data_IF_582711678270
#
_entry.id   IF_582711678270
#
_cell.length_a   1.000
_cell.length_b   1.000
_cell.length_c   1.000
_cell.angle_alpha   90.00
_cell.angle_beta   90.00
_cell.angle_gamma   90.00
#
_symmetry.space_group_name_H-M   'P 1'
#
loop_
_entity.id
_entity.type
_entity.pdbx_description
1 polymer ?
#
# COMPACT_ATOMS: atom_id res chain seq x y z
N UNK A 1 -51.54 12.40 20.37
CA UNK A 1 -52.74 11.65 20.64
C UNK A 1 -52.01 9.68 20.18
N UNK A 2 -52.18 9.37 21.09
CA UNK A 2 -51.85 7.87 20.38
C UNK A 2 -52.60 7.19 20.82
N UNK A 3 -53.11 7.08 19.44
CA UNK A 3 -54.40 5.93 18.59
C UNK A 3 -53.59 4.92 18.43
N UNK A 4 -53.58 3.62 19.26
CA UNK A 4 -52.97 2.24 18.91
C UNK A 4 -53.78 1.65 17.75
N UNK A 5 -53.42 2.12 16.30
CA UNK A 5 -53.80 1.39 15.31
C UNK A 5 -53.71 0.04 15.95
N UNK A 6 -55.13 -0.95 15.80
CA UNK A 6 -54.88 -2.29 16.08
C UNK A 6 -54.46 -2.63 14.52
N UNK A 7 -53.18 -2.91 14.36
CA UNK A 7 -52.49 -3.74 13.17
C UNK A 7 -53.44 -4.97 12.77
N UNK A 8 -54.40 -4.98 11.53
CA UNK A 8 -55.08 -5.85 11.32
C UNK A 8 -53.70 -7.41 10.88
N UNK A 9 -54.55 -8.23 11.09
CA UNK A 9 -53.72 -10.02 10.88
C UNK A 9 -52.73 -10.00 9.82
N UNK A 10 -53.93 -9.34 8.76
CA UNK A 10 -53.40 -9.58 7.32
C UNK A 10 -51.66 -8.43 7.59
N UNK A 11 -51.52 -7.36 7.86
CA UNK A 11 -50.43 -6.60 7.40
C UNK A 11 -49.47 -7.33 8.78
N UNK A 12 -49.82 -7.91 9.46
CA UNK A 12 -48.38 -8.78 10.47
C UNK A 12 -48.28 -9.60 9.67
N UNK A 13 -49.24 -10.18 9.10
CA UNK A 13 -48.85 -11.62 8.56
C UNK A 13 -47.76 -11.21 6.90
N UNK A 14 -48.24 -10.19 6.16
CA UNK A 14 -47.31 -9.82 5.22
C UNK A 14 -46.51 -9.24 5.78
N UNK A 15 -46.40 -8.75 6.93
CA UNK A 15 -44.65 -7.72 7.59
C UNK A 15 -43.94 -9.45 7.65
N UNK A 16 -44.51 -10.13 8.62
CA UNK A 16 -43.67 -10.93 8.97
C UNK A 16 -43.24 -12.43 7.43
N UNK A 17 -44.24 -12.29 6.52
CA UNK A 17 -43.60 -12.84 5.26
C UNK A 17 -42.18 -12.01 4.76
N UNK A 18 -42.56 -10.68 4.91
CA UNK A 18 -41.26 -9.95 3.77
C UNK A 18 -39.92 -10.01 4.65
N UNK A 19 -40.07 -10.00 6.24
CA UNK A 19 -39.01 -10.70 7.03
C UNK A 19 -38.19 -12.28 6.99
N UNK A 20 -39.17 -13.13 6.70
CA UNK A 20 -39.11 -14.23 6.66
C UNK A 20 -37.98 -14.44 4.79
N UNK A 21 -38.57 -13.58 4.40
CA UNK A 21 -38.17 -13.74 2.73
C UNK A 21 -36.72 -13.05 2.86
N UNK A 22 -36.67 -12.11 3.38
CA UNK A 22 -35.32 -11.01 3.62
C UNK A 22 -34.29 -12.39 4.30
N UNK A 23 -34.50 -13.55 5.05
CA UNK A 23 -33.89 -14.77 5.39
C UNK A 23 -32.70 -14.27 6.10
N UNK A 24 -31.93 -15.58 6.14
CA UNK A 24 -30.67 -15.16 6.89
C UNK A 24 -29.75 -15.53 5.37
N UNK A 25 -28.56 -14.76 5.19
CA UNK A 25 -27.40 -14.56 3.90
C UNK A 25 -26.71 -16.19 3.42
N UNK A 26 -26.97 -17.16 3.69
CA UNK A 26 -26.71 -18.43 3.43
C UNK A 26 -27.59 -18.96 1.60
N UNK A 27 -28.53 -18.47 1.53
CA UNK A 27 -29.08 -18.85 0.02
C UNK A 27 -28.67 -17.65 -0.73
N UNK A 28 -27.93 -17.95 -2.01
CA UNK A 28 -27.31 -17.27 -2.94
C UNK A 28 -28.93 -16.49 -3.66
N UNK A 29 -29.85 -16.81 -3.42
CA UNK A 29 -30.87 -16.74 -4.46
C UNK A 29 -32.32 -16.28 -3.41
N UNK A 30 -31.67 -16.37 -2.29
CA UNK A 30 -33.23 -15.52 -0.93
C UNK A 30 -33.25 -13.78 -1.90
N UNK A 31 -32.58 -13.41 -2.43
CA UNK A 31 -32.74 -11.98 -2.56
C UNK A 31 -34.00 -11.87 -4.15
N UNK A 32 -34.03 -12.60 -4.68
CA UNK A 32 -34.88 -13.28 -5.80
C UNK A 32 -36.44 -13.30 -5.35
N UNK A 33 -36.25 -14.21 -3.88
CA UNK A 33 -37.34 -14.53 -3.14
C UNK A 33 -37.94 -13.24 -2.17
N UNK A 34 -37.25 -12.51 -1.51
CA UNK A 34 -37.20 -10.95 -0.78
C UNK A 34 -37.90 -10.26 -1.94
N UNK A 35 -36.89 -9.81 -3.19
CA UNK A 35 -38.01 -8.87 -4.43
C UNK A 35 -39.27 -9.20 -4.96
N UNK A 36 -39.59 -10.94 -4.74
CA UNK A 36 -40.88 -11.16 -5.42
C UNK A 36 -42.17 -10.88 -4.25
N UNK A 37 -41.38 -10.99 -3.00
CA UNK A 37 -42.29 -11.09 -1.57
C UNK A 37 -42.56 -9.51 -1.62
N UNK A 38 -42.17 -8.88 -1.82
CA UNK A 38 -42.15 -7.06 -1.96
C UNK A 38 -43.02 -6.56 -3.25
N UNK A 39 -42.77 -6.64 -4.27
CA UNK A 39 -43.29 -6.88 -5.52
C UNK A 39 -44.76 -7.25 -4.82
N UNK A 40 -45.26 -8.26 -4.61
CA UNK A 40 -46.84 -9.00 -4.38
C UNK A 40 -47.24 -8.02 -2.99
N UNK A 41 -46.58 -7.38 -2.11
CA UNK A 41 -46.97 -6.55 -1.01
C UNK A 41 -47.34 -5.31 -1.29
N UNK A 42 -45.96 -4.95 -1.70
CA UNK A 42 -46.44 -3.59 -2.41
C UNK A 42 -46.03 -3.62 -3.88
N UNK A 43 -46.84 -3.49 -4.71
CA UNK A 43 -47.09 -3.63 -6.16
C UNK A 43 -46.94 -2.07 -6.72
N UNK A 44 -47.15 -0.94 -6.01
CA UNK A 44 -46.70 0.35 -6.40
C UNK A 44 -45.57 0.19 -6.57
N UNK A 45 -44.63 -0.01 -5.51
CA UNK A 45 -43.03 0.01 -5.67
C UNK A 45 -42.38 -0.89 -6.92
N UNK A 46 -43.12 -1.43 -7.74
CA UNK A 46 -42.66 -2.10 -9.21
C UNK A 46 -42.55 -0.72 -10.11
N UNK A 47 -44.08 -0.58 -10.43
CA UNK A 47 -44.48 0.50 -11.07
C UNK A 47 -43.82 1.72 -11.21
N UNK A 48 -43.43 2.25 -10.13
CA UNK A 48 -42.86 4.19 -10.30
C UNK A 48 -41.40 4.15 -9.98
N UNK A 49 -41.00 2.96 -8.61
CA UNK A 49 -39.42 3.14 -8.58
C UNK A 49 -39.44 3.66 -7.11
N UNK A 50 -40.14 4.91 -6.53
CA UNK A 50 -40.51 5.45 -5.44
C UNK A 50 -41.77 5.66 -5.37
N UNK A 51 -42.54 5.14 -4.54
CA UNK A 51 -43.69 5.34 -3.62
C UNK A 51 -44.52 7.27 -3.17
N UNK A 52 -45.78 7.69 -3.64
CA UNK A 52 -46.04 8.71 -3.56
C UNK A 52 -46.50 8.57 -2.02
N UNK A 53 -46.87 10.15 -1.14
CA UNK A 53 -47.56 9.81 -0.10
C UNK A 53 -48.46 9.10 -0.16
N UNK A 54 -49.39 9.34 -1.18
CA UNK A 54 -50.40 8.32 -0.91
C UNK A 54 -50.74 7.11 -1.32
N UNK A 55 -49.74 6.32 -2.02
CA UNK A 55 -49.47 4.79 -1.89
C UNK A 55 -48.76 4.49 -1.12
N UNK A 56 -47.67 5.43 -0.49
CA UNK A 56 -47.45 5.05 1.41
C UNK A 56 -48.41 5.03 2.16
N UNK A 57 -49.27 5.38 2.57
CA UNK A 57 -50.60 5.64 3.08
C UNK A 57 -51.60 4.58 2.98
N UNK A 58 -51.90 4.36 1.66
CA UNK A 58 -52.57 2.96 1.05
C UNK A 58 -52.11 2.00 1.73
N UNK A 59 -50.21 1.73 1.19
CA UNK A 59 -49.59 0.47 1.42
C UNK A 59 -49.73 -0.11 2.72
N UNK A 60 -48.83 -1.63 2.72
CA UNK A 60 -48.40 -2.43 3.79
C UNK A 60 -47.87 -0.83 5.16
N UNK A 61 -46.78 -0.55 4.05
CA UNK A 61 -45.54 0.42 5.10
C UNK A 61 -46.68 1.37 5.98
N UNK A 62 -47.90 2.41 5.10
CA UNK A 62 -48.32 3.29 5.73
C UNK A 62 -49.18 2.33 7.06
N UNK A 63 -49.61 0.91 7.04
CA UNK A 63 -50.55 0.45 8.00
C UNK A 63 -49.59 0.08 8.97
N UNK A 64 -48.25 -0.05 8.65
CA UNK A 64 -46.96 -0.08 9.63
C UNK A 64 -47.14 1.43 10.70
N UNK A 65 -47.21 2.42 10.20
CA UNK A 65 -47.20 3.77 10.45
C UNK A 65 -45.51 4.41 10.48
N UNK A 66 -45.08 4.23 9.21
CA UNK A 66 -44.03 4.62 8.59
C UNK A 66 -44.58 5.56 7.55
N UNK A 67 -43.71 6.44 7.30
CA UNK A 67 -43.79 7.66 6.31
C UNK A 67 -43.47 7.79 4.84
N UNK A 68 -42.40 6.58 5.13
CA UNK A 68 -41.56 6.05 4.10
C UNK A 68 -41.23 4.66 3.86
N UNK A 69 -40.75 4.23 2.58
CA UNK A 69 -39.93 2.98 2.38
C UNK A 69 -39.19 2.72 2.61
N UNK A 70 -38.44 4.03 2.49
CA UNK A 70 -37.10 4.19 2.97
C UNK A 70 -36.78 3.66 5.10
N UNK A 71 -37.71 4.53 5.52
CA UNK A 71 -37.92 4.73 7.02
C UNK A 71 -38.10 3.30 7.21
N UNK A 72 -39.32 2.47 6.25
CA UNK A 72 -40.14 1.01 6.68
C UNK A 72 -38.26 0.07 6.92
N UNK A 73 -37.64 0.35 5.56
CA UNK A 73 -36.21 -0.47 5.56
C UNK A 73 -35.07 -0.52 6.43
N UNK A 74 -35.11 1.23 6.98
CA UNK A 74 -34.00 1.06 7.83
C UNK A 74 -34.22 1.29 8.89
N UNK A 75 -35.87 1.25 9.45
CA UNK A 75 -36.10 0.94 11.04
C UNK A 75 -35.46 -0.23 11.36
N UNK A 76 -34.84 -0.21 12.43
CA UNK A 76 -34.77 -1.67 13.14
C UNK A 76 -35.84 -2.81 13.06
N UNK A 77 -35.66 -4.03 13.19
CA UNK A 77 -36.54 -5.44 13.67
C UNK A 77 -37.66 -4.93 14.63
N UNK A 78 -36.66 -4.66 15.62
CA UNK A 78 -37.30 -4.35 17.08
C UNK A 78 -38.68 -3.29 17.18
N UNK A 79 -38.05 -2.46 15.93
CA UNK A 79 -39.35 -1.26 16.31
C UNK A 79 -40.55 -1.62 14.71
N UNK A 80 -40.66 -2.76 14.32
CA UNK A 80 -41.10 -3.05 12.98
C UNK A 80 -41.04 -2.95 11.66
N UNK A 81 -39.55 -1.91 11.75
CA UNK A 81 -39.19 -1.85 10.33
C UNK A 81 -38.50 -3.59 9.83
N UNK A 82 -37.40 -3.38 8.62
CA UNK A 82 -36.62 -4.50 8.07
C UNK A 82 -35.04 -4.26 8.74
N UNK A 83 -34.76 -3.41 9.55
CA UNK A 83 -33.40 -3.32 9.95
C UNK A 83 -31.82 -3.49 8.72
N UNK A 84 -32.45 -2.69 7.36
CA UNK A 84 -31.95 -3.30 6.27
C UNK A 84 -31.46 -1.84 5.80
N UNK A 85 -30.15 -1.77 4.75
CA UNK A 85 -30.03 -0.21 4.29
C UNK A 85 -30.51 -0.16 2.64
N UNK A 86 -30.88 1.33 2.53
CA UNK A 86 -31.39 1.33 1.40
C UNK A 86 -30.18 1.30 0.23
N UNK A 87 -29.03 1.21 0.40
CA UNK A 87 -28.12 0.66 -0.56
C UNK A 87 -28.19 -0.53 -1.19
N UNK A 88 -28.40 -1.69 -0.21
CA UNK A 88 -28.85 -3.28 -0.38
C UNK A 88 -30.42 -2.91 -1.09
N UNK A 89 -31.16 -2.46 -1.07
CA UNK A 89 -32.48 -2.76 -1.47
C UNK A 89 -32.12 -2.28 -2.84
N UNK A 90 -31.49 -0.72 -3.36
CA UNK A 90 -31.13 -0.13 -4.43
C UNK A 90 -30.22 -1.53 -5.25
N UNK A 91 -29.12 -1.94 -5.06
CA UNK A 91 -28.31 -3.08 -5.87
C UNK A 91 -29.02 -4.49 -5.65
N UNK A 92 -30.36 -5.04 -4.89
CA UNK A 92 -31.10 -5.66 -5.27
C UNK A 92 -32.45 -5.32 -6.21
N UNK A 93 -33.14 -4.38 -6.21
CA UNK A 93 -33.93 -3.76 -7.02
C UNK A 93 -33.75 -4.07 -8.74
N UNK A 94 -32.09 -3.19 -8.55
CA UNK A 94 -31.31 -3.28 -10.15
C UNK A 94 -30.90 -4.72 -10.82
N UNK A 95 -30.98 -5.50 -9.85
CA UNK A 95 -30.31 -7.33 -9.86
C UNK A 95 -31.49 -8.12 -10.55
N UNK A 96 -32.93 -7.50 -9.79
CA UNK A 96 -33.70 -8.07 -10.02
C UNK A 96 -34.75 -7.78 -11.50
N UNK A 97 -34.97 -6.23 -11.67
CA UNK A 97 -35.38 -5.59 -12.73
C UNK A 97 -34.45 -6.71 -14.41
N UNK A 98 -33.45 -7.20 -13.90
CA UNK A 98 -32.51 -8.24 -14.86
C UNK A 98 -33.24 -9.52 -14.83
N UNK A 99 -33.71 -9.84 -13.73
CA UNK A 99 -34.35 -11.06 -13.44
C UNK A 99 -35.61 -10.91 -14.28
N UNK A 100 -36.54 -10.14 -14.17
CA UNK A 100 -37.63 -10.09 -14.50
C UNK A 100 -38.04 -10.09 -16.21
N UNK A 101 -36.36 -9.38 -16.79
CA UNK A 101 -36.29 -8.91 -18.26
C UNK A 101 -35.76 -10.24 -18.62
N UNK A 102 -35.07 -11.63 -17.84
CA UNK A 102 -34.03 -12.43 -18.91
C UNK A 102 -35.04 -13.86 -17.67
N UNK A 103 -36.00 -14.09 -17.48
CA UNK A 103 -37.03 -14.86 -16.21
C UNK A 103 -35.39 -16.46 -16.26
N UNK A 104 -34.93 -17.10 -17.04
CA UNK A 104 -34.37 -18.27 -16.97
C UNK A 104 -32.87 -18.15 -15.74
N UNK A 105 -32.49 -16.42 -15.61
CA UNK A 105 -31.78 -16.36 -14.78
C UNK A 105 -32.60 -16.82 -12.77
N UNK A 106 -34.04 -16.97 -13.01
CA UNK A 106 -34.78 -17.49 -11.59
C UNK A 106 -34.16 -18.70 -11.47
N UNK A 107 -33.99 -20.02 -11.92
CA UNK A 107 -33.50 -20.81 -11.67
C UNK A 107 -31.86 -21.07 -11.78
N UNK A 108 -31.01 -20.08 -11.77
CA UNK A 108 -29.68 -20.12 -10.87
C UNK A 108 -29.23 -19.74 -9.74
N UNK A 109 -28.52 -20.12 -9.31
CA UNK A 109 -28.08 -20.17 -7.71
C UNK A 109 -27.15 -18.95 -7.70
N UNK A 110 -27.57 -17.44 -8.15
CA UNK A 110 -26.59 -16.20 -8.98
C UNK A 110 -27.22 -15.30 -7.37
N UNK A 111 -25.96 -14.66 -6.74
CA UNK A 111 -25.91 -13.53 -5.87
C UNK A 111 -25.83 -12.15 -7.15
N UNK A 112 -26.96 -11.27 -5.95
CA UNK A 112 -27.19 -10.14 -7.21
C UNK A 112 -25.99 -8.94 -6.85
N UNK A 113 -25.34 -9.23 -5.89
CA UNK A 113 -23.84 -8.68 -6.30
C UNK A 113 -23.12 -8.72 -7.46
N UNK A 114 -22.98 -10.29 -7.63
CA UNK A 114 -22.75 -11.02 -8.83
C UNK A 114 -23.26 -10.66 -10.44
N UNK A 115 -24.75 -11.11 -10.38
CA UNK A 115 -25.30 -10.47 -11.47
C UNK A 115 -25.34 -8.85 -11.83
N UNK A 116 -25.41 -8.01 -10.79
CA UNK A 116 -24.71 -6.63 -11.16
C UNK A 116 -23.37 -6.33 -11.52
N UNK A 117 -22.49 -6.71 -10.96
CA UNK A 117 -20.83 -6.92 -11.52
C UNK A 117 -20.82 -7.61 -13.28
N UNK A 118 -21.81 -8.19 -13.78
CA UNK A 118 -21.76 -8.99 -14.78
C UNK A 118 -23.08 -8.25 -16.05
N UNK A 119 -23.57 -7.66 -15.31
CA UNK A 119 -24.47 -6.96 -16.02
C UNK A 119 -23.44 -5.57 -16.64
N UNK A 120 -23.14 -4.75 -15.68
CA UNK A 120 -22.25 -4.36 -15.38
C UNK A 120 -20.68 -4.15 -16.68
N UNK A 121 -20.08 -5.67 -16.66
CA UNK A 121 -18.62 -5.74 -17.33
C UNK A 121 -19.66 -5.96 -18.88
N UNK A 122 -20.74 -6.51 -19.23
CA UNK A 122 -21.19 -6.21 -20.16
C UNK A 122 -21.85 -5.35 -21.43
N UNK A 123 -22.15 -4.37 -20.13
CA UNK A 123 -22.29 -3.50 -20.65
C UNK A 123 -20.86 -2.31 -21.13
N UNK A 124 -20.01 -2.77 -20.57
CA UNK A 124 -18.78 -1.87 -20.55
C UNK A 124 -17.96 -2.64 -21.82
N UNK A 125 -18.29 -3.77 -21.98
CA UNK A 125 -17.84 -4.60 -23.52
C UNK A 125 -18.82 -4.20 -24.34
N UNK A 126 -19.79 -3.14 -24.43
CA UNK A 126 -20.65 -3.16 -25.24
C UNK A 126 -21.46 -4.50 -26.74
N UNK A 127 -21.58 -5.22 -25.00
CA UNK A 127 -22.31 -6.77 -25.74
C UNK A 127 -23.91 -6.80 -25.25
N UNK A 128 -24.42 -7.32 -25.77
CA UNK A 128 -25.97 -7.06 -25.03
C UNK A 128 -26.39 -8.71 -23.97
N UNK A 129 -27.35 -8.12 -23.18
CA UNK A 129 -27.09 -9.60 -22.10
C UNK A 129 -27.91 -10.70 -23.06
N UNK A 130 -26.94 -11.85 -22.11
CA UNK A 130 -27.50 -12.93 -22.97
C UNK A 130 -28.98 -13.32 -22.96
N UNK A 131 -29.48 -13.91 -24.19
CA UNK A 131 -30.97 -14.40 -23.74
C UNK A 131 -31.65 -15.23 -23.35
N UNK A 132 -30.28 -16.60 -23.12
CA UNK A 132 -30.78 -18.32 -23.41
C UNK A 132 -29.52 -18.37 -22.22
N UNK A 133 -29.65 -19.61 -21.50
CA UNK A 133 -29.01 -20.07 -20.49
C UNK A 133 -27.74 -20.18 -20.97
N UNK A 134 -27.81 -21.26 -22.42
CA UNK A 134 -26.67 -21.89 -23.69
C UNK A 134 -25.71 -20.60 -23.62
N UNK A 135 -26.56 -19.13 -24.16
CA UNK A 135 -25.10 -17.93 -24.24
C UNK A 135 -24.76 -17.31 -22.91
N UNK A 136 -25.14 -17.12 -22.22
CA UNK A 136 -24.86 -16.88 -20.50
C UNK A 136 -23.70 -17.91 -20.42
N UNK A 137 -24.09 -19.31 -20.27
CA UNK A 137 -23.31 -20.41 -19.82
C UNK A 137 -21.88 -20.03 -21.11
N UNK A 138 -22.01 -19.62 -22.21
CA UNK A 138 -20.92 -19.35 -23.17
C UNK A 138 -19.76 -18.02 -23.00
N UNK A 139 -20.43 -17.18 -22.22
CA UNK A 139 -19.79 -15.54 -22.49
C UNK A 139 -19.31 -16.12 -20.72
N UNK A 140 -19.66 -16.83 -19.96
CA UNK A 140 -19.22 -16.90 -18.68
C UNK A 140 -17.78 -17.98 -19.03
N UNK A 141 -17.88 -19.10 -19.67
CA UNK A 141 -16.60 -19.56 -20.38
C UNK A 141 -16.04 -18.77 -20.34
N UNK A 142 -15.96 -17.46 -21.73
CA UNK A 142 -15.35 -17.20 -22.36
C UNK A 142 -14.44 -15.67 -21.25
N UNK A 143 -15.17 -15.52 -20.35
CA UNK A 143 -14.84 -14.78 -19.26
C UNK A 143 -13.69 -15.08 -18.03
N UNK A 144 -13.84 -16.22 -18.34
CA UNK A 144 -13.02 -17.59 -17.14
C UNK A 144 -11.77 -18.08 -18.09
N UNK A 145 -11.73 -17.93 -19.23
CA UNK A 145 -10.77 -18.30 -20.30
C UNK A 145 -9.64 -17.01 -19.86
N UNK A 146 -10.58 -16.01 -20.43
CA UNK A 146 -9.65 -14.41 -20.49
C UNK A 146 -8.84 -14.45 -19.01
N UNK A 147 -10.21 -14.84 -17.89
CA UNK A 147 -8.72 -14.52 -16.43
C UNK A 147 -8.07 -16.10 -16.40
N UNK A 148 -7.99 -16.88 -16.92
CA UNK A 148 -6.85 -18.07 -16.71
C UNK A 148 -5.76 -17.02 -17.44
N UNK A 149 -6.17 -17.09 -18.64
CA UNK A 149 -5.42 -16.57 -19.88
C UNK A 149 -4.46 -15.31 -18.78
N UNK A 150 -4.79 -14.21 -18.48
CA UNK A 150 -4.36 -13.23 -17.94
C UNK A 150 -3.56 -13.33 -16.77
N UNK A 151 -4.16 -14.56 -15.87
CA UNK A 151 -3.13 -14.93 -14.61
C UNK A 151 -1.93 -15.72 -15.34
N UNK A 152 -1.85 -16.23 -16.48
CA UNK A 152 -1.42 -16.87 -16.79
C UNK A 152 0.23 -15.95 -17.69
N UNK A 153 -0.45 -15.21 -18.13
CA UNK A 153 0.32 -13.66 -18.54
C UNK A 153 1.43 -13.28 -17.16
N UNK A 154 0.42 -12.80 -16.27
CA UNK A 154 0.97 -12.11 -15.20
C UNK A 154 2.27 -12.79 -14.11
N UNK A 155 1.74 -14.37 -14.31
CA UNK A 155 2.72 -15.49 -13.68
C UNK A 155 4.16 -15.16 -14.13
N UNK A 156 3.77 -15.08 -15.48
CA UNK A 156 5.10 -15.01 -16.76
C UNK A 156 5.85 -13.48 -16.66
N UNK A 157 5.15 -12.59 -16.03
CA UNK A 157 5.70 -11.19 -15.80
C UNK A 157 6.55 -10.67 -14.38
N UNK A 158 5.67 -12.12 -13.91
CA UNK A 158 6.29 -11.89 -12.19
C UNK A 158 8.11 -12.32 -12.21
N UNK A 159 7.90 -13.95 -13.21
CA UNK A 159 9.01 -14.69 -13.13
C UNK A 159 9.89 -13.82 -13.96
N UNK A 160 9.58 -13.19 -14.63
CA UNK A 160 10.96 -12.39 -15.41
C UNK A 160 11.27 -11.14 -14.47
N UNK A 161 10.59 -10.82 -13.28
CA UNK A 161 10.86 -9.70 -12.85
C UNK A 161 11.84 -10.41 -11.60
N UNK A 162 11.26 -11.46 -11.18
CA UNK A 162 12.23 -12.33 -10.05
C UNK A 162 14.00 -12.63 -11.06
N UNK A 163 13.63 -12.92 -11.88
CA UNK A 163 15.20 -13.09 -12.54
C UNK A 163 15.55 -11.95 -12.70
N UNK A 164 15.03 -10.58 -12.54
CA UNK A 164 16.06 -9.60 -12.75
C UNK A 164 16.49 -9.45 -11.83
N UNK A 165 15.18 -9.41 -10.57
CA UNK A 165 15.82 -8.92 -9.11
C UNK A 165 17.26 -10.47 -8.79
N UNK A 166 17.35 -11.21 -8.65
CA UNK A 166 18.27 -12.31 -8.80
C UNK A 166 19.41 -11.78 -8.97
N UNK A 167 19.72 -11.54 -10.76
CA UNK A 167 20.60 -10.84 -11.54
C UNK A 167 21.55 -9.67 -10.72
N UNK A 168 20.53 -8.61 -10.32
CA UNK A 168 20.76 -7.24 -9.62
C UNK A 168 21.11 -7.54 -8.21
N UNK A 169 20.79 -8.60 -7.88
CA UNK A 169 21.38 -9.22 -6.29
C UNK A 169 22.50 -9.74 -6.55
N UNK A 170 23.00 -10.20 -7.34
CA UNK A 170 24.59 -10.77 -7.49
C UNK A 170 25.06 -10.00 -7.82
N UNK A 171 24.76 -9.19 -8.35
CA UNK A 171 25.64 -8.19 -9.49
C UNK A 171 25.89 -6.92 -8.08
N UNK A 172 24.59 -6.93 -7.14
CA UNK A 172 25.75 -5.92 -5.61
C UNK A 172 25.99 -6.74 -4.85
N UNK A 173 25.85 -7.83 -4.91
CA UNK A 173 27.26 -8.97 -3.94
C UNK A 173 28.88 -9.28 -4.55
N UNK A 174 28.67 -8.97 -6.22
CA UNK A 174 29.84 -8.54 -6.34
C UNK A 174 30.28 -7.12 -6.72
N UNK A 175 29.94 -6.21 -6.46
CA UNK A 175 30.00 -4.75 -5.88
C UNK A 175 30.83 -4.77 -4.49
N UNK A 176 29.98 -5.43 -3.48
CA UNK A 176 30.18 -5.63 -2.16
C UNK A 176 31.32 -6.10 -1.93
N UNK A 177 31.44 -7.37 -2.85
CA UNK A 177 32.79 -8.03 -2.46
C UNK A 177 34.13 -7.58 -2.91
N UNK A 178 33.95 -6.61 -3.69
CA UNK A 178 35.05 -5.88 -4.30
C UNK A 178 35.11 -4.58 -3.15
N UNK A 179 34.00 -4.01 -3.13
CA UNK A 179 34.27 -2.94 -2.14
C UNK A 179 35.01 -3.02 -0.25
N UNK A 180 34.71 -4.33 -0.36
CA UNK A 180 34.97 -4.68 1.19
C UNK A 180 36.51 -4.93 0.81
N UNK A 181 37.14 -5.43 -0.41
CA UNK A 181 38.66 -5.78 -0.40
C UNK A 181 39.29 -4.84 -0.81
N UNK A 182 38.84 -3.68 -1.34
CA UNK A 182 39.48 -2.37 -1.17
C UNK A 182 39.23 -2.16 0.37
N UNK A 183 38.78 -1.72 0.90
CA UNK A 183 38.32 -1.12 2.16
C UNK A 183 39.57 -1.91 3.13
N UNK A 184 39.63 -3.51 3.22
CA UNK A 184 40.43 -4.22 3.74
C UNK A 184 42.20 -3.78 3.09
N UNK A 185 42.15 -3.18 1.92
CA UNK A 185 43.35 -3.30 1.72
C UNK A 185 43.74 -1.46 1.76
N UNK A 186 42.79 -0.57 1.55
CA UNK A 186 43.05 0.61 2.11
C UNK A 186 43.35 0.80 3.90
N UNK A 187 42.56 -0.18 4.49
CA UNK A 187 43.23 -0.23 6.09
C UNK A 187 44.29 -0.50 6.45
N UNK A 188 44.60 -1.92 5.65
CA UNK A 188 46.45 -2.27 5.48
C UNK A 188 47.17 -1.32 5.19
N UNK A 189 47.18 -0.37 4.49
CA UNK A 189 48.18 0.88 4.07
C UNK A 189 47.93 1.95 4.83
N UNK A 190 46.82 2.44 5.64
CA UNK A 190 46.61 2.66 6.75
C UNK A 190 47.38 2.62 7.97
N UNK A 191 47.68 0.96 8.10
CA UNK A 191 48.40 0.54 9.66
C UNK A 191 49.55 0.57 9.01
N UNK A 192 49.83 0.64 7.84
CA UNK A 192 51.32 0.81 7.61
C UNK A 192 51.95 2.20 7.66
N UNK A 193 51.01 3.37 7.26
CA UNK A 193 51.12 4.29 7.48
C UNK A 193 51.82 4.98 8.84
N UNK A 194 51.12 4.60 9.75
CA UNK A 194 50.67 4.84 10.91
C UNK A 194 52.20 3.86 11.74
N UNK A 195 53.05 2.89 11.09
CA UNK A 195 53.62 2.51 11.97
C UNK A 195 54.83 3.27 11.48
N UNK A 196 54.73 3.45 9.89
CA UNK A 196 56.22 4.71 9.49
C UNK A 196 56.11 5.56 10.56
N UNK A 197 54.41 6.73 10.86
CA UNK A 197 54.71 8.33 11.52
C UNK A 197 55.07 7.51 12.99
N UNK A 198 54.66 6.46 13.33
CA UNK A 198 55.38 6.33 15.40
C UNK A 198 56.54 5.88 15.05
N UNK A 199 57.41 5.40 13.68
CA UNK A 199 58.74 5.42 13.93
C UNK A 199 59.43 6.62 13.78
N UNK A 200 59.05 7.67 12.84
CA UNK A 200 59.29 8.86 12.76
C UNK A 200 59.14 9.54 13.78
N UNK A 201 57.56 9.64 14.46
CA UNK A 201 57.47 10.61 15.66
C UNK A 201 59.02 9.71 17.18
N UNK A 202 59.21 8.87 17.24
CA UNK A 202 59.72 8.01 18.21
C UNK A 202 61.53 8.69 17.91
N UNK A 203 61.58 8.90 16.21
CA UNK A 203 63.04 9.16 16.02
C UNK A 203 62.70 10.95 16.05
N UNK A 204 62.05 11.50 15.82
CA UNK A 204 61.96 13.12 16.31
C UNK A 204 62.34 13.17 17.83
N UNK A 205 61.46 12.39 18.71
CA UNK A 205 61.71 13.29 19.87
C UNK A 205 63.52 12.20 20.75
N UNK A 206 63.73 11.22 19.71
CA UNK A 206 65.24 10.55 20.19
C UNK A 206 66.03 12.05 20.02
N UNK A 207 65.86 12.92 18.80
CA UNK A 207 66.78 13.80 17.74
C UNK A 207 66.65 15.06 18.68
N UNK A 208 65.29 15.58 19.38
CA UNK A 208 65.05 16.56 20.20
C UNK A 208 66.04 16.33 21.99
N UNK A 209 65.50 15.05 22.31
CA UNK A 209 66.29 14.83 23.60
C UNK A 209 68.15 14.83 23.55
N UNK A 210 68.28 14.09 22.43
CA UNK A 210 69.93 14.49 21.61
C UNK A 210 70.09 16.14 21.60
N UNK A 211 69.29 16.82 20.97
CA UNK A 211 69.82 18.16 20.47
C UNK A 211 69.74 19.08 22.25
N UNK A 212 68.65 18.72 23.23
CA UNK A 212 68.69 19.10 24.66
C UNK A 212 69.85 18.83 25.68
N UNK A 213 70.54 18.04 25.25
CA UNK A 213 71.63 17.54 26.01
C UNK A 213 72.58 18.16 25.23
N UNK A 214 72.94 17.94 23.83
CA UNK A 214 73.78 19.05 23.56
C UNK A 214 74.11 20.85 24.03
N UNK A 215 73.14 20.87 23.83
CA UNK A 215 72.28 22.64 24.81
C UNK A 215 73.21 22.55 25.88
N UNK A 216 72.47 21.55 27.19
CA UNK A 216 72.90 21.36 28.21
C UNK A 216 74.38 21.18 28.46
N UNK A 217 75.05 20.72 27.37
CA UNK A 217 76.37 20.35 27.40
C UNK A 217 77.23 21.69 27.00
N UNK A 218 76.56 22.51 25.75
CA UNK A 218 76.87 24.12 25.45
C UNK A 218 76.93 25.31 26.43
N UNK A 219 76.00 24.90 27.38
CA UNK A 219 75.69 26.09 28.22
C UNK A 219 76.59 25.53 29.45
N UNK A 220 77.52 24.26 29.71
CA UNK A 220 78.37 23.87 30.81
C UNK A 220 79.68 24.35 30.29
N UNK A 221 80.19 24.52 28.93
CA UNK A 221 80.93 25.42 28.51
C UNK A 221 81.56 26.86 28.90
N UNK A 222 82.89 26.94 29.42
CA UNK A 222 82.71 28.36 29.97
C UNK A 222 83.07 29.16 28.76
N UNK A 223 82.46 30.39 29.05
CA UNK A 223 82.83 31.76 28.01
C UNK A 223 84.22 31.27 27.71
N UNK A 224 85.00 31.24 26.65
CA UNK A 224 86.15 31.59 26.37
C UNK A 224 86.40 33.21 26.40
N UNK A 225 87.13 33.60 26.72
CA UNK A 225 87.84 35.07 26.92
C UNK A 225 87.96 35.75 25.50
N UNK A 226 88.11 36.68 25.90
CA UNK A 226 88.50 37.65 24.47
C UNK A 226 89.33 37.55 24.36
N UNK A 227 89.93 37.02 23.27
CA UNK A 227 91.27 37.18 22.91
C UNK A 227 92.17 38.11 22.16
N UNK A 228 92.49 39.64 22.60
CA UNK A 228 93.23 40.46 22.00
C UNK A 228 94.32 39.68 21.58
N UNK A 229 94.22 39.42 19.67
CA UNK A 229 95.20 39.09 19.27
C UNK A 229 96.33 40.89 18.86
N UNK A 230 96.92 40.95 19.52
CA UNK A 230 97.60 41.78 19.24
C UNK A 230 98.63 41.97 17.63
N UNK A 231 98.34 43.09 17.00
CA UNK A 231 98.28 43.54 15.85
C UNK A 231 100.06 43.74 15.30
N UNK A 232 100.41 43.17 15.71
CA UNK A 232 101.67 43.62 15.98
C UNK A 232 102.88 43.00 14.89
N UNK A 233 102.11 41.99 14.39
CA UNK A 233 103.18 40.79 13.09
C UNK A 233 102.78 41.28 11.39
N UNK A 234 101.56 42.10 11.68
CA UNK A 234 101.03 41.90 10.26
C UNK A 234 102.07 43.57 9.48
N UNK A 235 101.65 44.21 10.57
CA UNK A 235 102.90 45.92 10.56
C UNK A 235 104.37 45.50 9.83
N UNK A 236 104.82 44.62 10.51
CA UNK A 236 106.27 44.56 10.20
C UNK A 236 106.46 43.93 9.05
N UNK A 237 105.99 42.94 8.05
CA UNK A 237 105.42 42.22 6.89
C UNK A 237 105.13 43.56 5.72
N UNK A 238 104.59 44.34 6.14
CA UNK A 238 104.49 45.56 4.93
C UNK A 238 105.38 46.27 4.85
N UNK A 239 106.27 46.92 5.95
CA UNK A 239 107.66 47.67 5.55
C UNK A 239 108.55 46.74 5.21
N UNK A 240 108.81 45.25 4.98
CA UNK A 240 109.51 44.44 4.48
C UNK A 240 109.36 44.77 2.34
N UNK A 241 108.05 44.71 1.65
CA UNK A 241 107.82 44.68 0.66
C UNK A 241 107.93 46.08 0.34
N UNK A 242 108.03 47.23 0.97
CA UNK A 242 107.97 48.77 0.43
C UNK A 242 109.20 49.51 0.22
N UNK A 243 110.85 48.39 0.08
CA UNK A 243 111.74 48.41 0.19
C UNK A 243 113.13 47.80 -0.63
N UNK A 244 112.65 47.06 -1.70
CA UNK A 244 113.39 47.16 -3.15
C UNK A 244 112.50 46.88 -4.06
#
# INVERSE_FOLDING_TARGET
MNVTKLLSENTKAAHNEILTALGSENNPSQWMTFCEVIDQHIPELKTKGRLSNKDVQSSLIGKLGFSSFKEYLETPTDKGGLGWSSGGWNAYRRAWNIVEEYPYLRNLDIKSGWLNAFANKLRKAEIEFPESLEEYNKIQNDIEEERNNNKDAKLDDQAKLITQLEDTQLEFKFKLATAQEQLSNANAKIEMFDSITEKHLNKIEQQAQEISELKNQLAKKPKTKEIKVELTRLEAFLVFIRGY
#
